data_IF_760467992751
#
_entry.id   IF_760467992751
#
_cell.length_a   1.000
_cell.length_b   1.000
_cell.length_c   1.000
_cell.angle_alpha   90.00
_cell.angle_beta   90.00
_cell.angle_gamma   90.00
#
_symmetry.space_group_name_H-M   'P 1'
#
loop_
_entity.id
_entity.type
_entity.pdbx_description
1 polymer ?
#
# COMPACT_ATOMS: atom_id res chain seq x y z
N UNK A 1 8.78 13.73 -15.99
CA UNK A 1 9.12 12.00 -15.42
C UNK A 1 8.55 10.82 -15.64
N UNK A 2 8.70 9.73 -16.07
CA UNK A 2 7.41 8.86 -16.41
C UNK A 2 7.02 8.35 -15.02
N UNK A 3 5.96 8.06 -15.09
CA UNK A 3 5.07 7.50 -13.68
C UNK A 3 5.32 5.54 -14.32
N UNK A 4 6.21 5.09 -13.38
CA UNK A 4 6.38 3.82 -13.32
C UNK A 4 5.12 3.09 -13.09
N UNK A 5 4.56 2.46 -13.92
CA UNK A 5 3.16 1.85 -13.56
C UNK A 5 3.69 0.28 -13.59
N UNK A 6 4.50 0.03 -12.98
CA UNK A 6 5.18 -1.67 -13.18
C UNK A 6 4.49 -2.40 -12.17
N UNK A 7 3.79 -2.07 -11.53
CA UNK A 7 2.47 -2.97 -10.88
C UNK A 7 0.86 -2.95 -11.19
N UNK A 8 0.69 -2.39 -12.30
CA UNK A 8 -0.53 -2.31 -12.86
C UNK A 8 -0.98 -3.87 -13.10
N UNK A 9 -1.76 -4.58 -12.95
CA UNK A 9 -2.59 -5.73 -13.26
C UNK A 9 -1.86 -6.59 -11.64
N UNK A 10 -0.88 -5.96 -10.71
CA UNK A 10 -0.51 -6.71 -9.45
C UNK A 10 -1.91 -6.40 -8.08
N UNK A 11 -2.00 -7.29 -6.93
CA UNK A 11 -2.53 -6.79 -6.03
C UNK A 11 -1.46 -7.81 -4.67
N UNK A 12 -1.59 -7.49 -3.61
CA UNK A 12 -0.90 -7.78 -2.40
C UNK A 12 -1.88 -7.97 -1.31
N UNK A 13 -2.13 -8.56 -0.28
CA UNK A 13 -2.61 -8.86 0.45
C UNK A 13 -2.08 -8.87 1.90
N UNK A 14 -1.55 -8.36 2.82
CA UNK A 14 -0.62 -8.11 3.66
C UNK A 14 -1.85 -8.08 5.25
N UNK A 15 -0.78 -8.10 6.47
CA UNK A 15 -1.64 -7.97 7.81
C UNK A 15 -0.18 -7.55 8.39
N UNK A 16 -1.05 -6.14 9.26
CA UNK A 16 -0.31 -5.82 10.09
C UNK A 16 -1.17 -6.56 11.50
N UNK A 17 -0.17 -6.78 12.26
CA UNK A 17 -0.45 -7.52 13.35
C UNK A 17 -1.72 -7.39 14.61
N UNK A 18 -1.69 -5.96 14.52
CA UNK A 18 -2.39 -5.00 15.31
C UNK A 18 -3.48 -4.43 14.79
N UNK A 19 -3.18 -4.32 13.38
CA UNK A 19 -4.13 -2.98 12.83
C UNK A 19 -5.25 -3.91 12.06
N UNK A 20 -4.89 -5.35 11.47
CA UNK A 20 -5.30 -6.47 10.31
C UNK A 20 -5.11 -6.28 9.39
N UNK A 21 -5.90 -6.95 8.40
CA UNK A 21 -5.66 -7.09 6.94
C UNK A 21 -5.40 -6.37 5.65
N UNK A 22 -5.26 -5.85 5.32
CA UNK A 22 -5.41 -5.07 4.14
C UNK A 22 -4.98 -5.69 2.52
N UNK A 23 -6.05 -5.66 1.55
CA UNK A 23 -5.78 -5.81 0.16
C UNK A 23 -5.76 -4.44 -0.97
N UNK A 24 -4.74 -4.35 -1.33
CA UNK A 24 -4.05 -3.47 -1.85
C UNK A 24 -4.38 -3.93 -3.73
N UNK A 25 -4.77 -3.54 -4.82
CA UNK A 25 -4.48 -3.85 -5.87
C UNK A 25 -4.20 -2.40 -7.02
N UNK A 26 -3.21 -2.70 -7.98
CA UNK A 26 -2.64 -1.13 -8.63
C UNK A 26 -3.37 -1.74 -10.46
N UNK A 27 -4.05 -0.38 -10.91
CA UNK A 27 -4.80 -0.61 -11.85
C UNK A 27 -4.58 0.76 -12.84
N UNK A 28 -3.98 0.85 -13.61
CA UNK A 28 -4.16 2.00 -14.75
C UNK A 28 -3.27 3.02 -14.15
N UNK A 29 -2.13 3.11 -13.44
CA UNK A 29 -1.73 3.88 -13.03
C UNK A 29 -2.28 4.67 -11.29
N UNK A 30 -3.24 3.72 -11.29
CA UNK A 30 -4.17 3.48 -9.95
C UNK A 30 -4.02 3.23 -8.87
N UNK A 31 -4.24 3.17 -7.08
CA UNK A 31 -4.24 1.67 -6.69
C UNK A 31 -5.88 2.12 -5.70
N UNK A 32 -6.15 0.98 -5.25
CA UNK A 32 -7.58 1.01 -4.12
C UNK A 32 -6.90 0.22 -3.48
N UNK A 33 -7.20 0.04 -2.34
CA UNK A 33 -7.20 -1.17 -1.06
C UNK A 33 -8.51 -1.02 -0.21
N UNK A 34 -8.11 -1.88 0.26
CA UNK A 34 -9.37 -2.35 1.43
C UNK A 34 -9.15 -2.91 2.44
N UNK A 35 -9.31 -2.76 3.82
CA UNK A 35 -8.89 -3.08 4.92
C UNK A 35 -10.24 -5.00 4.98
N UNK A 36 -9.76 -5.74 4.91
CA UNK A 36 -10.82 -6.93 4.79
C UNK A 36 -10.69 -7.53 6.51
N UNK A 37 -9.80 -7.24 7.50
CA UNK A 37 -10.06 -7.53 9.01
C UNK A 37 -9.33 -7.10 9.58
N UNK A 38 -9.60 -7.13 10.93
CA UNK A 38 -9.04 -6.59 11.81
C UNK A 38 -10.39 -5.00 12.27
N UNK A 39 -9.93 -4.18 12.93
CA UNK A 39 -10.34 -3.05 13.38
C UNK A 39 -11.07 -1.96 12.16
N UNK A 40 -9.83 -1.91 11.58
CA UNK A 40 -10.57 -1.04 10.19
C UNK A 40 -11.15 -1.61 9.06
N UNK A 41 -11.83 -3.03 9.31
CA UNK A 41 -12.51 -3.51 8.24
C UNK A 41 -13.69 -2.95 7.63
N UNK A 42 -13.60 -2.84 6.10
CA UNK A 42 -14.60 -2.46 5.44
C UNK A 42 -13.92 -0.87 5.22
N UNK A 43 -12.91 -0.54 5.75
CA UNK A 43 -12.32 1.14 5.50
C UNK A 43 -11.60 0.89 3.76
N UNK A 44 -11.58 1.73 2.95
CA UNK A 44 -12.04 1.31 1.89
C UNK A 44 -10.74 3.05 1.15
N UNK A 45 -9.93 2.99 0.56
CA UNK A 45 -9.83 3.80 -0.80
C UNK A 45 -9.83 3.24 -2.61
N UNK A 46 -10.01 4.59 -3.19
CA UNK A 46 -9.74 4.05 -4.31
C UNK A 46 -9.54 5.33 -5.19
N UNK A 47 -8.62 5.36 -6.37
CA UNK A 47 -8.75 6.30 -7.47
C UNK A 47 -7.20 6.94 -7.21
N UNK A 48 -6.99 6.57 -5.90
CA UNK A 48 -5.31 7.01 -5.28
C UNK A 48 -4.47 6.95 -6.70
N UNK A 49 -3.75 7.91 -7.11
CA UNK A 49 -2.62 7.87 -8.21
C UNK A 49 -1.39 7.43 -7.14
N UNK A 50 -0.78 6.30 -7.89
CA UNK A 50 0.47 6.04 -7.14
C UNK A 50 2.07 5.87 -7.98
N UNK A 51 3.12 6.20 -7.35
CA UNK A 51 4.22 5.85 -7.94
C UNK A 51 4.89 4.81 -7.56
N UNK A 52 5.66 4.30 -8.14
CA UNK A 52 6.60 2.88 -7.98
C UNK A 52 7.63 3.12 -8.41
N UNK A 53 8.58 2.16 -7.90
CA UNK A 53 10.04 1.96 -8.51
C UNK A 53 10.40 0.60 -7.73
N UNK A 54 10.89 -0.50 -8.75
CA UNK A 54 11.30 -1.40 -8.58
C UNK A 54 12.68 -1.36 -7.86
N UNK A 55 13.18 -1.80 -7.20
CA UNK A 55 14.38 -1.57 -6.57
C UNK A 55 15.13 -2.58 -6.61
N UNK A 56 14.45 -4.26 -6.90
CA UNK A 56 15.24 -5.53 -7.40
C UNK A 56 14.08 -6.55 -7.88
N UNK A 57 14.55 -7.40 -8.00
CA UNK A 57 13.46 -8.74 -8.45
C UNK A 57 12.44 -8.84 -7.90
N UNK A 58 12.42 -8.32 -6.58
CA UNK A 58 11.63 -9.05 -5.47
C UNK A 58 11.04 -7.81 -4.63
N UNK A 59 11.53 -6.63 -4.95
CA UNK A 59 11.80 -5.47 -4.11
C UNK A 59 11.00 -4.52 -5.00
N UNK A 60 9.95 -3.96 -4.37
CA UNK A 60 9.22 -2.59 -4.75
C UNK A 60 8.96 -1.67 -4.00
N UNK A 61 9.34 -0.28 -3.87
CA UNK A 61 9.02 1.02 -3.58
C UNK A 61 8.00 1.54 -3.78
N UNK A 62 7.00 1.75 -3.10
CA UNK A 62 5.57 2.84 -3.32
C UNK A 62 5.36 3.51 -2.45
N UNK A 63 4.54 5.09 -3.32
CA UNK A 63 3.60 5.67 -2.25
C UNK A 63 2.69 6.15 -2.84
N UNK A 64 1.94 6.84 -2.07
CA UNK A 64 0.48 7.63 -3.01
C UNK A 64 0.19 8.57 -1.62
N UNK A 65 -0.62 9.56 -2.24
CA UNK A 65 -1.69 10.66 -1.15
C UNK A 65 -2.82 10.04 -1.39
N UNK A 66 -3.57 10.02 -0.58
CA UNK A 66 -5.11 9.40 -0.37
C UNK A 66 -5.73 10.73 -0.95
N UNK A 67 -6.68 10.57 -1.87
CA UNK A 67 -7.54 11.65 -2.60
C UNK A 67 -8.30 12.05 -1.24
N UNK A 68 -9.00 11.27 -0.47
CA UNK A 68 -10.11 11.67 0.74
C UNK A 68 -9.54 12.47 2.10
N UNK A 69 -8.62 12.16 2.25
CA UNK A 69 -8.14 12.92 3.22
C UNK A 69 -6.77 13.48 3.70
N UNK A 70 -5.77 13.28 2.65
CA UNK A 70 -4.54 14.16 2.37
C UNK A 70 -3.35 13.25 3.38
N UNK A 71 -3.91 12.20 3.65
CA UNK A 71 -2.69 11.03 4.20
C UNK A 71 -1.84 10.56 2.89
N UNK A 72 -0.91 10.44 3.54
CA UNK A 72 0.47 10.16 2.59
C UNK A 72 0.83 8.91 3.40
N UNK A 73 0.92 7.55 2.20
CA UNK A 73 1.45 6.46 2.50
C UNK A 73 2.28 5.82 1.68
N UNK A 74 3.57 5.29 2.06
CA UNK A 74 4.98 4.84 1.88
C UNK A 74 5.08 3.30 2.17
N UNK A 75 5.20 2.38 1.26
CA UNK A 75 5.33 1.04 1.35
C UNK A 75 6.49 0.46 0.55
N UNK A 76 7.45 -0.23 1.19
CA UNK A 76 8.50 -1.50 0.83
C UNK A 76 8.18 -2.80 0.82
N UNK A 77 7.44 -3.10 0.12
CA UNK A 77 6.81 -4.30 -0.33
C UNK A 77 8.24 -5.34 -1.01
N UNK A 78 8.89 -6.30 0.22
CA UNK A 78 9.66 -7.31 -0.22
C UNK A 78 8.97 -8.64 -0.13
N UNK A 79 9.05 -9.33 -1.46
CA UNK A 79 8.57 -10.64 -1.16
C UNK A 79 9.17 -11.35 -1.37
N UNK A 80 10.49 -11.38 -1.19
CA UNK A 80 11.76 -12.48 -0.99
C UNK A 80 11.14 -12.74 0.16
N UNK A 81 11.00 -11.62 1.45
CA UNK A 81 11.16 -11.85 3.18
C UNK A 81 9.53 -12.03 3.21
N UNK A 82 8.63 -11.70 2.46
CA UNK A 82 7.32 -11.89 3.05
C UNK A 82 6.96 -10.93 3.75
N UNK A 83 7.40 -9.51 3.64
CA UNK A 83 7.29 -8.41 4.28
C UNK A 83 6.68 -7.12 4.02
N UNK A 84 5.54 -6.81 4.23
CA UNK A 84 5.76 -5.03 3.81
C UNK A 84 6.28 -3.85 5.18
N UNK A 85 7.33 -2.95 4.70
CA UNK A 85 7.26 -1.95 5.49
C UNK A 85 6.66 -1.04 4.98
N UNK A 86 6.05 -0.11 5.87
CA UNK A 86 5.48 0.88 6.00
C UNK A 86 5.65 2.13 6.93
N UNK A 87 5.66 2.93 6.25
CA UNK A 87 5.55 4.63 6.80
C UNK A 87 4.14 5.30 5.85
N UNK A 88 4.00 6.15 7.37
CA UNK A 88 2.49 6.92 6.87
C UNK A 88 1.90 8.51 7.45
N UNK A 89 1.90 9.51 7.24
CA UNK A 89 1.09 10.25 8.03
C UNK A 89 -0.31 10.24 7.31
N UNK A 90 -0.74 9.53 8.27
CA UNK A 90 -2.35 9.82 8.45
C UNK A 90 -3.30 11.09 8.88
N UNK A 91 -4.04 12.04 8.28
CA UNK A 91 -4.72 12.38 8.79
C UNK A 91 -4.14 14.02 8.84
N UNK A 92 -3.60 14.60 8.17
CA UNK A 92 -2.62 15.13 8.39
C UNK A 92 -3.31 16.93 8.80
N UNK A 93 -2.28 17.31 9.93
CA UNK A 93 -3.42 18.81 10.20
C UNK A 93 -5.22 18.41 10.94
N UNK A 94 -5.37 17.34 11.49
CA UNK A 94 -6.24 16.90 11.90
C UNK A 94 -6.18 16.61 13.07
N UNK A 95 -7.51 16.26 14.32
CA UNK A 95 -6.96 15.48 15.65
C UNK A 95 -6.71 13.92 15.67
N UNK A 96 -6.71 13.85 14.05
CA UNK A 96 -6.91 12.24 13.85
C UNK A 96 -5.46 12.04 13.65
N UNK A 97 -4.19 13.25 13.60
CA UNK A 97 -3.37 12.55 13.05
C UNK A 97 -2.27 11.68 13.37
N UNK A 98 -1.85 10.82 12.86
CA UNK A 98 -0.45 9.72 12.90
C UNK A 98 0.10 9.62 12.31
N UNK A 99 1.50 9.29 12.77
CA UNK A 99 2.58 9.07 11.92
C UNK A 99 2.82 7.15 12.28
N UNK A 100 2.43 6.45 11.25
CA UNK A 100 2.80 4.91 11.29
C UNK A 100 4.11 4.59 10.79
N UNK A 101 4.50 3.93 11.59
CA UNK A 101 5.64 3.00 11.12
C UNK A 101 5.95 1.73 11.43
N UNK A 102 5.47 0.57 10.88
CA UNK A 102 4.97 -0.82 10.98
C UNK A 102 5.60 -1.88 9.92
N UNK A 103 5.74 -3.15 10.33
CA UNK A 103 5.85 -3.76 9.65
C UNK A 103 4.38 -4.81 9.58
N UNK A 104 4.17 -5.36 8.33
CA UNK A 104 3.23 -6.15 7.85
C UNK A 104 3.57 -7.38 7.01
N UNK A 105 3.59 -9.08 7.70
CA UNK A 105 3.12 -10.44 6.64
C UNK A 105 2.85 -10.16 5.63
N UNK A 106 3.04 -10.76 4.24
CA UNK A 106 2.42 -10.84 2.96
C UNK A 106 1.49 -12.53 2.97
N UNK A 107 0.56 -11.71 2.82
CA UNK A 107 -0.34 -13.06 3.07
C UNK A 107 -0.32 -13.96 1.77
N UNK A 108 -0.83 -12.96 0.41
CA UNK A 108 -1.05 -13.53 -0.88
C UNK A 108 -0.28 -12.37 -1.60
N UNK A 109 0.26 -12.56 -2.59
CA UNK A 109 -0.09 -11.51 -3.72
C UNK A 109 -0.25 -12.21 -5.21
N UNK A 110 -0.25 -11.49 -6.42
CA UNK A 110 -0.36 -11.50 -7.83
C UNK A 110 0.46 -10.59 -8.35
N UNK A 111 1.34 -11.11 -8.89
CA UNK A 111 2.04 -9.71 -10.02
C UNK A 111 2.22 -10.03 -11.13
N UNK A 112 1.55 -9.11 -11.74
CA UNK A 112 1.95 -9.12 -13.42
C UNK A 112 3.07 -8.76 -14.01
N UNK A 113 3.56 -9.72 -14.42
CA UNK A 113 5.20 -9.63 -15.41
C UNK A 113 5.08 -8.34 -16.51
N UNK A 114 6.24 -7.78 -16.92
CA UNK A 114 5.97 -7.02 -18.15
C UNK A 114 7.01 -7.10 -18.21
#
# INVERSE_FOLDING_TARGET
MKQNKNLDGSSFTYTYPELGTVRIDFYNGLLKYEWIAGPHNGTKGDGSTYMAKKINENTYFINWLENSNSSFVTLVIDMHRGVVHASALINPRTDGEMVLFHDADIATYTLKEH
#
